data_IF_536543024697
#
_entry.id   IF_536543024697
#
_cell.length_a   1.000
_cell.length_b   1.000
_cell.length_c   1.000
_cell.angle_alpha   90.00
_cell.angle_beta   90.00
_cell.angle_gamma   90.00
#
_symmetry.space_group_name_H-M   'P 1'
#
loop_
_entity.id
_entity.type
_entity.pdbx_description
1 polymer ?
#
# COMPACT_ATOMS: atom_id res chain seq x y z
N UNK A 1 20.52 3.95 -5.32
CA UNK A 1 20.95 5.48 -5.01
C UNK A 1 22.37 4.85 -5.44
N UNK A 2 22.43 5.38 -6.88
CA UNK A 2 23.62 5.60 -7.29
C UNK A 2 24.26 6.55 -7.21
N UNK A 3 25.27 6.89 -6.11
CA UNK A 3 25.83 8.12 -5.94
C UNK A 3 27.30 8.12 -7.05
N UNK A 4 27.57 9.31 -7.63
CA UNK A 4 28.34 8.99 -8.55
C UNK A 4 30.24 8.19 -8.03
N UNK A 5 30.38 7.36 -8.46
CA UNK A 5 31.58 6.50 -8.36
C UNK A 5 32.47 6.33 -9.74
N UNK A 6 33.09 5.23 -9.85
CA UNK A 6 33.59 4.27 -11.20
C UNK A 6 32.93 3.18 -11.34
N UNK A 7 32.65 2.17 -12.89
CA UNK A 7 32.40 1.46 -12.63
C UNK A 7 33.51 0.53 -12.65
N UNK A 8 33.38 -0.94 -12.71
CA UNK A 8 34.11 -1.81 -12.71
C UNK A 8 35.17 -1.68 -13.98
N UNK A 9 35.08 -0.71 -14.89
CA UNK A 9 36.14 -0.54 -16.06
C UNK A 9 37.12 0.98 -16.06
N UNK A 10 36.13 1.57 -14.55
CA UNK A 10 37.04 2.85 -14.16
C UNK A 10 36.56 4.02 -14.47
N UNK A 11 35.18 3.96 -15.61
CA UNK A 11 34.75 5.12 -15.83
C UNK A 11 33.99 6.08 -14.97
N UNK A 12 34.17 7.26 -14.76
CA UNK A 12 33.28 7.94 -14.00
C UNK A 12 31.53 7.70 -14.24
N UNK A 13 31.06 7.16 -13.58
CA UNK A 13 29.67 7.04 -13.22
C UNK A 13 28.31 8.28 -13.08
N UNK A 14 27.70 8.91 -13.72
CA UNK A 14 27.38 9.88 -14.01
C UNK A 14 26.30 9.66 -11.98
N UNK A 15 25.96 10.88 -11.41
CA UNK A 15 24.99 10.79 -10.43
C UNK A 15 24.27 10.48 -10.95
N UNK A 16 23.11 8.94 -10.38
CA UNK A 16 21.91 8.96 -11.04
C UNK A 16 21.34 8.51 -9.90
N UNK A 17 19.93 9.07 -9.87
CA UNK A 17 18.81 8.90 -8.67
C UNK A 17 17.70 8.18 -9.18
N UNK A 18 17.44 6.82 -8.63
CA UNK A 18 16.16 6.06 -8.95
C UNK A 18 14.86 6.76 -7.77
N UNK A 19 13.81 6.67 -8.58
CA UNK A 19 12.81 7.35 -7.92
C UNK A 19 11.45 6.44 -8.82
N UNK A 20 10.41 6.24 -7.50
CA UNK A 20 9.67 6.16 -7.82
C UNK A 20 8.58 6.84 -9.03
N UNK A 21 7.59 6.50 -10.00
CA UNK A 21 7.60 7.00 -10.94
C UNK A 21 6.37 8.36 -10.50
N UNK A 22 5.55 7.91 -9.53
CA UNK A 22 4.66 8.70 -8.89
C UNK A 22 5.30 9.88 -8.43
N UNK A 23 6.57 9.46 -7.63
CA UNK A 23 7.22 10.70 -7.11
C UNK A 23 7.55 11.69 -8.07
N UNK A 24 8.40 11.16 -9.34
CA UNK A 24 8.97 11.90 -10.33
C UNK A 24 7.30 12.79 -11.25
N UNK A 25 6.39 12.25 -10.85
CA UNK A 25 5.23 12.74 -11.29
C UNK A 25 4.31 13.89 -10.21
N UNK A 26 5.11 14.11 -9.15
CA UNK A 26 4.20 14.65 -8.20
C UNK A 26 6.04 15.87 -8.09
N UNK A 27 7.32 15.30 -8.44
CA UNK A 27 7.87 17.02 -7.99
C UNK A 27 7.78 17.84 -9.58
N UNK A 28 7.29 16.83 -10.72
CA UNK A 28 6.94 17.70 -11.56
C UNK A 28 5.71 18.60 -11.66
N UNK A 29 4.61 18.52 -10.91
CA UNK A 29 3.47 18.74 -10.68
C UNK A 29 3.62 20.34 -9.65
N UNK A 30 4.75 19.60 -8.27
CA UNK A 30 4.78 20.63 -7.35
C UNK A 30 5.51 21.91 -8.53
N UNK A 31 6.78 21.87 -9.37
CA UNK A 31 7.42 22.39 -9.77
C UNK A 31 6.19 23.52 -10.83
N UNK A 32 5.39 22.82 -11.28
CA UNK A 32 4.20 23.49 -12.57
C UNK A 32 3.36 24.48 -11.59
N UNK A 33 3.00 23.92 -10.41
CA UNK A 33 2.01 24.54 -9.65
C UNK A 33 2.44 25.11 -8.28
N UNK A 34 3.40 24.92 -7.70
CA UNK A 34 3.89 25.12 -6.49
C UNK A 34 3.84 24.15 -5.42
N UNK A 35 4.52 24.37 -4.26
CA UNK A 35 3.91 23.94 -2.73
C UNK A 35 2.86 23.95 -2.39
N UNK A 36 2.21 25.05 -2.37
CA UNK A 36 0.76 25.43 -2.22
C UNK A 36 -0.22 24.70 -2.67
N UNK A 37 -0.06 24.61 -3.65
CA UNK A 37 -1.08 23.71 -4.24
C UNK A 37 -0.91 22.53 -3.86
N UNK A 38 -0.22 21.62 -4.17
CA UNK A 38 0.51 20.47 -3.49
C UNK A 38 0.08 20.16 -1.91
N UNK A 39 0.35 21.12 -1.49
CA UNK A 39 -0.47 20.75 0.67
C UNK A 39 -1.77 21.29 0.47
N UNK A 40 -2.41 21.78 -0.53
CA UNK A 40 -4.07 21.66 -0.41
C UNK A 40 -4.91 20.42 -0.50
N UNK A 41 -4.23 19.71 -0.69
CA UNK A 41 -4.42 18.21 -0.60
C UNK A 41 -4.43 17.26 0.34
N UNK A 42 -4.91 16.67 1.04
CA UNK A 42 -4.58 15.63 2.31
C UNK A 42 -4.61 16.70 3.46
N UNK A 43 -4.16 16.31 4.51
CA UNK A 43 -3.27 16.62 5.64
C UNK A 43 -2.23 17.72 6.23
N UNK A 44 -2.31 18.25 6.71
CA UNK A 44 -1.15 18.87 7.35
C UNK A 44 0.05 17.87 7.73
N UNK A 45 -0.39 16.91 7.95
CA UNK A 45 1.23 16.20 8.52
C UNK A 45 1.59 15.24 7.25
N UNK A 46 0.56 14.64 6.19
CA UNK A 46 0.18 14.00 4.75
C UNK A 46 -0.35 14.97 3.80
N UNK A 47 0.36 15.64 3.51
CA UNK A 47 0.15 16.16 2.19
C UNK A 47 0.03 15.60 0.93
N UNK A 48 -0.77 16.08 0.02
CA UNK A 48 -0.36 16.09 -1.43
C UNK A 48 -1.16 14.78 -1.65
N UNK A 49 -1.56 14.69 -3.12
CA UNK A 49 -2.49 13.74 -4.01
C UNK A 49 -1.42 12.11 -4.18
N UNK A 50 -2.29 10.95 -4.07
CA UNK A 50 -1.32 10.15 -4.08
C UNK A 50 -2.40 8.94 -4.63
N UNK A 51 -1.97 8.28 -5.31
CA UNK A 51 -2.37 7.19 -6.07
C UNK A 51 -2.70 6.00 -5.42
N UNK A 52 -3.69 5.50 -5.51
CA UNK A 52 -4.09 4.20 -4.40
C UNK A 52 -5.07 3.15 -5.59
N UNK A 53 -4.68 1.73 -5.49
CA UNK A 53 -5.20 0.71 -6.05
C UNK A 53 -6.37 0.06 -5.06
N UNK A 54 -7.47 -0.25 -5.73
CA UNK A 54 -8.60 -1.30 -5.18
C UNK A 54 -8.68 -1.82 -6.15
N UNK A 55 -9.21 -3.19 -5.51
CA UNK A 55 -9.39 -4.55 -5.78
C UNK A 55 -10.45 -5.32 -4.72
N UNK A 56 -10.13 -6.53 -5.52
CA UNK A 56 -11.23 -7.40 -4.60
C UNK A 56 -12.41 -7.29 -5.31
N UNK A 57 -13.66 -8.01 -4.24
CA UNK A 57 -15.38 -7.85 -4.38
C UNK A 57 -15.45 -6.40 -4.59
N UNK A 58 -15.63 -5.69 -5.45
CA UNK A 58 -15.87 -4.60 -5.53
C UNK A 58 -16.25 -4.08 -6.81
N UNK A 59 -16.90 -3.37 -7.08
CA UNK A 59 -17.85 -3.37 -8.50
C UNK A 59 -16.92 -2.90 -9.58
N UNK A 60 -15.86 -1.52 -9.56
CA UNK A 60 -15.16 -1.14 -10.35
C UNK A 60 -13.67 -1.20 -9.94
N UNK A 61 -12.70 -1.92 -9.72
CA UNK A 61 -11.19 -2.48 -9.36
C UNK A 61 -10.75 -0.90 -10.06
N UNK A 62 -9.65 -0.56 -10.04
CA UNK A 62 -8.90 -0.07 -10.74
C UNK A 62 -8.13 1.08 -9.53
N UNK A 63 -7.30 2.05 -10.55
CA UNK A 63 -6.37 2.84 -9.88
C UNK A 63 -6.96 4.36 -9.40
N UNK A 64 -7.05 5.42 -8.12
CA UNK A 64 -7.73 5.80 -8.13
C UNK A 64 -6.92 7.42 -7.51
N UNK A 65 -7.18 8.76 -7.97
CA UNK A 65 -6.27 9.49 -7.33
C UNK A 65 -7.04 10.09 -5.85
N UNK A 66 -6.24 10.11 -5.17
CA UNK A 66 -7.00 10.59 -3.28
C UNK A 66 -6.06 11.50 -2.89
N UNK A 67 -6.55 11.26 -1.46
CA UNK A 67 -5.74 12.40 -0.70
C UNK A 67 -6.03 11.66 0.83
N UNK A 68 -4.68 11.93 1.67
CA UNK A 68 -4.85 11.21 2.99
C UNK A 68 -5.81 12.45 3.76
N UNK A 69 -6.66 11.85 4.90
CA UNK A 69 -7.53 12.09 5.22
C UNK A 69 -9.16 12.43 4.71
N UNK A 70 -9.22 11.39 3.63
CA UNK A 70 -10.41 11.01 3.34
C UNK A 70 -10.93 9.77 4.07
N UNK A 71 -11.85 9.20 4.44
CA UNK A 71 -12.71 8.24 5.04
C UNK A 71 -12.29 6.58 4.04
N UNK A 72 -11.96 5.80 4.40
CA UNK A 72 -11.63 4.62 3.27
C UNK A 72 -12.78 4.01 2.78
N UNK A 73 -14.18 4.47 3.06
CA UNK A 73 -15.49 4.45 2.64
C UNK A 73 -15.04 5.38 1.34
N UNK A 74 -15.17 6.53 1.86
CA UNK A 74 -15.50 7.31 0.48
C UNK A 74 -14.08 6.96 -0.35
N UNK A 75 -13.24 6.74 0.06
CA UNK A 75 -11.97 6.26 -1.13
C UNK A 75 -12.70 4.88 -2.34
N UNK A 76 -12.99 3.92 -0.96
CA UNK A 76 -13.84 2.79 -1.94
C UNK A 76 -15.00 2.86 -2.65
N UNK A 77 -15.47 4.21 -1.87
CA UNK A 77 -16.80 5.09 -3.52
C UNK A 77 -16.24 5.36 -4.28
N UNK A 78 -14.98 5.77 -4.62
CA UNK A 78 -15.00 5.82 -6.16
C UNK A 78 -14.41 4.51 -6.79
N UNK A 79 -14.70 3.30 -6.23
CA UNK A 79 -14.36 1.74 -7.06
C UNK A 79 -16.02 1.61 -6.97
N UNK A 80 -17.54 2.37 -6.83
CA UNK A 80 -18.39 1.26 -6.27
C UNK A 80 -18.96 1.43 -5.08
N UNK A 81 -18.80 1.80 -4.24
CA UNK A 81 -18.75 1.48 -2.49
C UNK A 81 -18.26 -0.02 -2.24
N UNK A 82 -18.31 -0.04 -0.76
CA UNK A 82 -17.76 -1.27 0.04
C UNK A 82 -19.54 -1.89 -0.51
N UNK A 83 -19.27 -3.36 -0.85
CA UNK A 83 -20.50 -4.14 -0.57
C UNK A 83 -21.21 -4.31 0.78
N UNK A 84 -22.43 -4.83 0.50
CA UNK A 84 -22.73 -4.59 1.96
C UNK A 84 -22.90 -5.87 2.86
N UNK A 85 -22.30 -6.85 2.10
CA UNK A 85 -22.31 -8.45 2.21
C UNK A 85 -20.89 -8.08 2.45
N UNK A 86 -19.84 -7.35 2.01
CA UNK A 86 -18.67 -7.49 3.03
C UNK A 86 -18.17 -7.41 3.78
N UNK A 87 -17.25 -8.19 4.45
CA UNK A 87 -16.90 -8.44 6.02
C UNK A 87 -15.62 -7.78 5.85
N UNK A 88 -14.58 -8.22 5.02
CA UNK A 88 -13.35 -7.59 5.53
C UNK A 88 -12.69 -6.46 4.46
N UNK A 89 -11.91 -5.66 5.01
CA UNK A 89 -11.05 -4.54 3.58
C UNK A 89 -9.06 -4.92 4.12
N UNK A 90 -8.40 -5.53 3.27
CA UNK A 90 -7.44 -4.92 3.61
C UNK A 90 -6.72 -3.80 3.10
N UNK A 91 -5.86 -3.39 3.96
CA UNK A 91 -5.37 -2.05 3.77
C UNK A 91 -3.45 -2.12 3.86
N UNK A 92 -3.08 -1.89 2.92
CA UNK A 92 -1.55 -1.70 3.13
C UNK A 92 -0.84 -3.15 2.30
N UNK A 93 -1.19 -3.91 1.66
CA UNK A 93 -1.08 -5.08 0.59
C UNK A 93 -0.34 -6.14 1.78
N UNK A 94 0.94 -6.74 1.23
CA UNK A 94 1.63 -7.74 2.00
C UNK A 94 1.51 -6.92 4.09
N UNK A 95 2.42 -6.45 3.84
CA UNK A 95 2.63 -5.59 5.22
C UNK A 95 1.96 -4.57 5.91
N UNK A 96 0.14 -4.69 4.98
CA UNK A 96 -0.85 -3.91 5.78
C UNK A 96 -1.74 -4.92 6.87
N UNK A 97 -2.77 -4.54 7.00
CA UNK A 97 -3.91 -4.60 7.92
C UNK A 97 -4.79 -5.16 7.71
N UNK A 98 -5.63 -6.43 8.24
CA UNK A 98 -7.24 -6.37 7.79
C UNK A 98 -8.16 -5.58 9.18
N UNK A 99 -8.93 -4.93 7.83
CA UNK A 99 -9.86 -4.18 8.88
C UNK A 99 -11.30 -5.10 8.73
N UNK A 100 -12.22 -4.93 9.59
CA UNK A 100 -13.41 -5.26 9.57
C UNK A 100 -14.27 -3.93 8.56
N UNK A 101 -15.51 -4.79 7.93
CA UNK A 101 -16.25 -4.13 7.30
C UNK A 101 -16.57 -2.70 8.26
N UNK A 102 -16.69 -3.10 9.12
CA UNK A 102 -17.40 -1.56 10.03
C UNK A 102 -16.35 -0.47 10.50
N UNK A 103 -14.88 -1.14 10.74
CA UNK A 103 -13.93 -0.35 10.70
C UNK A 103 -13.49 0.69 9.69
N UNK A 104 -13.35 -0.22 8.30
CA UNK A 104 -13.18 0.26 6.86
C UNK A 104 -14.20 1.42 6.96
N UNK A 105 -15.43 1.26 7.49
CA UNK A 105 -16.40 2.59 7.10
C UNK A 105 -15.96 3.83 8.41
N UNK A 106 -15.48 3.85 9.06
CA UNK A 106 -15.24 4.24 10.16
C UNK A 106 -14.04 5.13 10.68
N UNK A 107 -13.24 4.56 9.36
CA UNK A 107 -11.79 4.35 9.25
C UNK A 107 -11.18 6.11 8.57
N UNK A 108 -10.56 7.14 8.71
CA UNK A 108 -10.16 7.78 8.35
C UNK A 108 -8.70 7.29 7.63
N UNK A 109 -8.31 7.31 6.65
CA UNK A 109 -6.46 6.96 6.03
C UNK A 109 -5.90 7.46 6.35
N UNK A 110 -5.29 7.85 7.40
CA UNK A 110 -4.08 8.78 7.84
C UNK A 110 -3.08 7.91 8.27
N UNK A 111 -1.83 8.33 8.47
CA UNK A 111 -0.97 7.63 9.38
C UNK A 111 -1.24 7.16 10.78
N UNK A 112 -2.20 8.49 11.69
CA UNK A 112 -3.16 8.08 12.64
C UNK A 112 -4.00 7.27 13.22
N UNK A 113 -4.74 7.06 12.24
CA UNK A 113 -6.35 6.41 11.63
C UNK A 113 -5.88 5.14 11.67
N UNK A 114 -4.51 4.53 10.83
CA UNK A 114 -3.88 3.05 10.66
C UNK A 114 -3.01 2.31 11.64
N UNK A 115 -2.85 3.37 12.38
CA UNK A 115 -2.08 3.15 13.44
C UNK A 115 -2.99 2.68 14.78
N UNK A 116 -3.95 3.15 14.70
CA UNK A 116 -5.12 2.46 16.02
C UNK A 116 -5.46 0.71 15.28
N UNK A 117 -5.32 0.51 13.99
CA UNK A 117 -5.52 -1.39 13.80
C UNK A 117 -4.41 -1.71 13.53
N UNK A 118 -3.09 -1.37 13.73
CA UNK A 118 -1.65 -1.88 14.33
C UNK A 118 -0.66 -1.48 12.48
N UNK A 119 -1.34 -0.60 11.65
CA UNK A 119 -0.51 -0.55 10.72
C UNK A 119 -0.08 0.95 10.02
N UNK A 120 -0.25 1.02 8.79
CA UNK A 120 -0.03 2.79 8.40
C UNK A 120 -0.33 2.48 6.89
N UNK A 121 -0.63 4.00 6.37
CA UNK A 121 -0.82 4.30 5.15
C UNK A 121 -0.02 3.10 4.28
N UNK A 122 1.02 2.79 4.28
CA UNK A 122 1.47 1.86 3.12
C UNK A 122 1.57 2.07 1.96
N UNK A 123 1.64 1.25 0.82
CA UNK A 123 1.23 1.73 -0.48
C UNK A 123 0.17 2.09 -0.94
N UNK A 124 -0.48 2.40 -0.67
CA UNK A 124 -2.02 2.51 -1.19
C UNK A 124 -2.77 1.59 -1.45
N UNK A 125 -2.92 0.46 -1.46
CA UNK A 125 -3.54 -1.01 -1.42
C UNK A 125 -4.77 -1.37 -1.05
N UNK A 126 -5.66 -0.88 -1.16
CA UNK A 126 -7.38 -1.29 -1.14
C UNK A 126 -7.60 -2.88 -1.81
N UNK A 127 -8.12 -3.80 -0.52
CA UNK A 127 -8.71 -5.11 -1.67
C UNK A 127 -9.68 -5.56 -0.69
N UNK A 128 -11.00 -5.22 -1.29
CA UNK A 128 -11.93 -5.64 -0.84
C UNK A 128 -12.44 -7.69 -0.56
N UNK A 129 -12.17 -8.31 0.48
CA UNK A 129 -12.00 -9.60 -0.13
C UNK A 129 -13.51 -10.25 -0.17
N UNK A 130 -13.58 -11.48 -0.84
CA UNK A 130 -15.07 -12.04 -0.85
C UNK A 130 -15.79 -12.20 0.24
N UNK A 131 -16.51 -12.50 0.84
CA UNK A 131 -17.44 -12.64 2.04
C UNK A 131 -17.06 -14.28 1.67
N UNK A 132 -16.77 -14.97 0.92
CA UNK A 132 -16.93 -16.37 1.20
C UNK A 132 -15.62 -16.58 1.27
N UNK A 133 -14.67 -15.81 1.02
CA UNK A 133 -12.87 -16.00 1.48
C UNK A 133 -12.52 -16.58 2.49
N UNK A 134 -11.74 -17.38 3.40
CA UNK A 134 -11.66 -17.67 4.54
C UNK A 134 -10.50 -16.73 4.70
N UNK A 135 -10.28 -15.91 5.69
CA UNK A 135 -9.32 -14.99 5.97
C UNK A 135 -8.23 -15.64 6.78
N UNK A 136 -8.16 -17.02 7.35
CA UNK A 136 -6.68 -17.60 6.92
C UNK A 136 -6.52 -17.87 6.07
N UNK A 137 -6.78 -18.70 4.86
CA UNK A 137 -6.51 -18.95 3.47
C UNK A 137 -5.87 -18.07 2.49
N UNK A 138 -6.47 -16.63 2.76
CA UNK A 138 -6.01 -15.44 2.10
C UNK A 138 -4.66 -15.08 2.66
N UNK A 139 -4.34 -14.95 3.69
CA UNK A 139 -3.42 -14.55 4.93
C UNK A 139 -2.35 -15.42 4.38
N UNK A 140 -2.82 -17.08 4.44
CA UNK A 140 -1.71 -17.61 4.08
C UNK A 140 -1.07 -17.81 2.59
N UNK A 141 -1.84 -17.34 1.32
CA UNK A 141 -1.67 -17.28 0.13
C UNK A 141 -0.69 -15.71 0.01
N UNK A 142 -1.43 -14.73 1.05
CA UNK A 142 -0.30 -13.39 1.24
C UNK A 142 1.20 -13.29 1.67
N UNK A 143 1.42 -14.59 2.66
CA UNK A 143 2.21 -14.79 3.06
C UNK A 143 3.48 -15.83 2.07
N UNK A 144 3.03 -16.84 1.56
CA UNK A 144 3.40 -17.66 0.90
C UNK A 144 3.63 -17.00 -0.64
N UNK A 145 3.28 -16.29 -1.06
CA UNK A 145 3.45 -14.78 -2.11
C UNK A 145 4.66 -13.95 -1.38
N UNK A 146 4.71 -13.32 -0.04
CA UNK A 146 5.50 -12.88 0.42
C UNK A 146 7.14 -13.64 0.36
N UNK A 147 6.74 -14.64 0.66
CA UNK A 147 8.28 -15.64 0.89
C UNK A 147 8.66 -15.80 -0.66
N UNK A 148 7.87 -16.29 -1.80
CA UNK A 148 8.35 -16.50 -3.05
C UNK A 148 9.23 -15.03 -3.63
N UNK A 149 8.34 -13.81 -3.37
CA UNK A 149 8.86 -12.83 -4.17
C UNK A 149 10.15 -12.46 -3.48
N UNK A 150 10.52 -13.13 -2.25
CA UNK A 150 11.34 -12.18 -1.51
C UNK A 150 12.63 -12.27 -2.16
N UNK A 151 13.70 -10.92 -2.26
CA UNK A 151 15.15 -10.97 -2.71
C UNK A 151 15.99 -11.76 -1.53
N UNK A 152 15.73 -12.14 -0.42
CA UNK A 152 16.03 -13.28 0.85
C UNK A 152 17.15 -12.84 1.29
N UNK A 153 17.97 -11.42 0.75
CA UNK A 153 19.09 -10.31 1.28
C UNK A 153 19.80 -10.32 2.54
N UNK A 154 18.30 -10.40 3.50
CA UNK A 154 18.61 -10.30 5.30
C UNK A 154 17.91 -11.35 5.77
N UNK A 155 18.73 -11.70 6.75
CA UNK A 155 17.45 -12.61 7.83
C UNK A 155 16.08 -12.78 7.99
N UNK A 156 15.43 -11.80 8.07
CA UNK A 156 14.40 -11.58 8.15
C UNK A 156 13.32 -11.78 6.78
N UNK A 157 14.13 -11.71 5.71
CA UNK A 157 13.34 -12.00 4.24
C UNK A 157 13.75 -13.79 3.73
N UNK A 158 15.27 -13.69 4.36
CA UNK A 158 15.55 -15.17 4.23
C UNK A 158 15.03 -16.27 4.74
N UNK A 159 14.75 -15.96 5.83
CA UNK A 159 14.17 -17.15 7.00
C UNK A 159 13.30 -16.76 7.52
N UNK A 160 12.86 -15.48 7.65
CA UNK A 160 11.27 -14.93 8.56
C UNK A 160 10.11 -15.38 7.62
N UNK A 161 9.97 -14.83 6.61
CA UNK A 161 9.02 -14.57 6.17
C UNK A 161 9.05 -16.08 5.38
N UNK A 162 9.72 -16.89 5.17
CA UNK A 162 8.90 -18.42 4.49
C UNK A 162 8.86 -19.41 6.02
N UNK A 163 9.57 -19.12 7.17
CA UNK A 163 8.84 -19.30 8.42
C UNK A 163 7.31 -19.22 8.69
N UNK A 164 6.85 -17.87 8.53
CA UNK A 164 5.78 -17.56 8.99
C UNK A 164 4.90 -18.25 7.86
N UNK A 165 4.73 -18.06 6.29
CA UNK A 165 4.37 -18.69 5.59
C UNK A 165 4.22 -20.54 5.91
N UNK A 166 5.35 -20.98 6.33
CA UNK A 166 5.13 -22.47 6.67
C UNK A 166 4.01 -22.75 8.09
N UNK A 167 4.40 -21.67 8.96
CA UNK A 167 3.76 -21.54 10.30
C UNK A 167 2.08 -21.53 10.43
N UNK A 168 1.38 -20.57 9.37
CA UNK A 168 0.40 -20.23 8.61
C UNK A 168 -0.11 -21.78 8.05
N UNK A 169 0.78 -22.24 7.22
CA UNK A 169 -0.13 -23.18 5.89
C UNK A 169 -0.46 -24.49 6.98
N UNK A 170 0.33 -24.44 8.55
CA UNK A 170 0.04 -25.48 9.35
C UNK A 170 -0.95 -25.46 9.91
N UNK A 171 -1.76 -24.27 10.10
CA UNK A 171 -2.93 -24.00 10.40
C UNK A 171 -4.34 -24.06 9.41
N UNK A 172 -3.92 -24.10 8.08
CA UNK A 172 -5.31 -24.20 6.98
C UNK A 172 -5.33 -25.69 6.95
#
# INVERSE_FOLDING_TARGET
FVFGGRDSQGHRVRPTVVLNAETLLRVSQINRHGATWFRSFGTELEPGPRLVAISGHIARPGVHEVAAGMSIADILALAGGLPEDARHVGVGGLGGVLLTAQDARTTIWTGGGMKRHGGSLGPGIFTVWDPSECPVETAIQLLSYGAGESAGQCGPCMFGLPALAGDWAAYG
#
